data_IF_237697840357
#
_entry.id   IF_237697840357
#
_cell.length_a   1.000
_cell.length_b   1.000
_cell.length_c   1.000
_cell.angle_alpha   90.00
_cell.angle_beta   90.00
_cell.angle_gamma   90.00
#
_symmetry.space_group_name_H-M   'P 1'
#
loop_
_entity.id
_entity.type
_entity.pdbx_description
1 polymer ?
#
# COMPACT_ATOMS: atom_id res chain seq x y z
N UNK A 1 33.46 26.12 29.07
CA UNK A 1 32.54 24.87 28.47
C UNK A 1 31.25 24.62 27.48
N UNK A 2 31.99 24.82 26.18
CA UNK A 2 30.63 24.82 25.30
C UNK A 2 30.49 23.20 25.23
N UNK A 3 29.38 23.11 25.53
CA UNK A 3 28.23 21.84 25.63
C UNK A 3 28.43 21.28 24.55
N UNK A 4 29.11 21.00 23.66
CA UNK A 4 29.01 19.61 22.15
C UNK A 4 27.23 19.28 22.07
N UNK A 5 26.20 20.12 21.72
CA UNK A 5 25.06 19.37 21.39
C UNK A 5 25.51 18.54 20.15
N UNK A 6 25.03 17.47 20.41
CA UNK A 6 24.93 16.42 19.01
C UNK A 6 23.57 16.46 18.17
N UNK A 7 24.03 17.42 17.75
CA UNK A 7 23.11 17.91 16.76
C UNK A 7 22.50 16.68 15.89
N UNK A 8 23.14 16.18 15.32
CA UNK A 8 23.46 14.57 14.16
C UNK A 8 22.33 13.61 15.07
N UNK A 9 22.90 13.20 16.02
CA UNK A 9 22.42 12.88 17.40
C UNK A 9 20.25 12.78 17.11
N UNK A 10 20.26 14.27 17.64
CA UNK A 10 19.04 14.83 17.48
C UNK A 10 18.12 14.53 16.37
N UNK A 11 18.72 15.13 15.39
CA UNK A 11 18.13 14.80 13.97
C UNK A 11 17.84 13.65 13.76
N UNK A 12 18.83 12.55 13.85
CA UNK A 12 18.45 11.39 13.73
C UNK A 12 17.80 10.56 14.67
N UNK A 13 17.16 10.66 15.58
CA UNK A 13 16.43 10.71 16.43
C UNK A 13 14.92 11.14 16.81
N UNK A 14 14.98 12.20 16.47
CA UNK A 14 13.92 13.14 15.53
C UNK A 14 13.04 12.20 14.54
N UNK A 15 13.81 12.09 13.68
CA UNK A 15 13.02 11.41 12.45
C UNK A 15 13.10 10.12 12.32
N UNK A 16 14.00 9.23 13.14
CA UNK A 16 13.30 7.90 13.66
C UNK A 16 11.73 8.11 14.98
N UNK A 17 11.66 8.94 15.39
CA UNK A 17 10.65 8.72 16.33
C UNK A 17 9.38 9.44 15.48
N UNK A 18 9.37 10.19 14.35
CA UNK A 18 8.66 10.92 13.30
C UNK A 18 8.10 9.41 12.28
N UNK A 19 9.04 8.61 11.92
CA UNK A 19 8.80 7.76 11.31
C UNK A 19 8.12 6.57 12.07
N UNK A 20 8.40 5.84 13.34
CA UNK A 20 8.13 6.03 14.12
C UNK A 20 6.31 5.43 14.63
N UNK A 21 5.74 6.80 14.37
CA UNK A 21 4.49 7.70 14.62
C UNK A 21 3.87 6.91 13.45
N UNK A 22 4.47 7.77 12.20
CA UNK A 22 3.63 7.48 10.74
C UNK A 22 3.33 6.24 10.65
N UNK A 23 4.77 5.10 10.94
CA UNK A 23 4.00 3.74 10.78
C UNK A 23 3.11 2.90 11.96
N UNK A 24 3.28 3.34 12.83
CA UNK A 24 1.94 3.32 13.67
C UNK A 24 0.81 3.99 13.84
N UNK A 25 0.68 4.84 13.29
CA UNK A 25 -0.21 5.52 12.93
C UNK A 25 -1.07 4.84 11.93
N UNK A 26 -0.28 4.43 10.38
CA UNK A 26 -0.47 3.52 9.06
C UNK A 26 -1.29 2.38 9.44
N UNK A 27 -0.54 1.54 10.67
CA UNK A 27 -1.14 0.73 11.07
C UNK A 27 -2.56 1.03 12.01
N UNK A 28 -2.74 1.66 12.50
CA UNK A 28 -3.73 1.91 13.03
C UNK A 28 -5.08 2.22 12.17
N UNK A 29 -4.77 3.14 10.96
CA UNK A 29 -6.33 3.60 9.95
C UNK A 29 -5.85 2.58 9.11
N UNK A 30 -4.93 1.60 8.57
CA UNK A 30 -5.05 0.65 7.89
C UNK A 30 -5.16 -0.87 8.65
N UNK A 31 -6.20 -1.36 9.08
CA UNK A 31 -6.78 -2.85 9.50
C UNK A 31 -6.81 -3.40 8.36
N UNK A 32 -6.33 -4.57 8.69
CA UNK A 32 -6.88 -5.33 7.64
C UNK A 32 -8.02 -5.72 6.64
N UNK A 33 -9.22 -5.46 7.54
CA UNK A 33 -10.76 -5.48 7.26
C UNK A 33 -10.72 -4.13 6.14
N UNK A 34 -9.83 -2.98 6.10
CA UNK A 34 -10.22 -1.81 5.47
C UNK A 34 -9.15 -1.94 4.02
N UNK A 35 -7.99 -2.68 4.73
CA UNK A 35 -7.29 -3.00 3.12
C UNK A 35 -7.85 -3.95 2.60
N UNK A 36 -9.13 -5.07 3.15
CA UNK A 36 -10.05 -6.16 2.11
C UNK A 36 -10.83 -5.15 1.38
N UNK A 37 -11.46 -4.02 1.80
CA UNK A 37 -12.49 -3.55 1.42
C UNK A 37 -11.65 -2.38 0.38
N UNK A 38 -11.03 -1.63 0.60
CA UNK A 38 -9.40 -1.46 -0.74
C UNK A 38 -10.09 -1.98 -2.21
N UNK A 39 -9.24 -3.51 -1.23
CA UNK A 39 -9.02 -4.13 -2.36
C UNK A 39 -10.44 -4.66 -3.26
N UNK A 40 -11.34 -5.02 -2.63
CA UNK A 40 -12.80 -4.99 -3.13
C UNK A 40 -13.55 -4.06 -3.83
N UNK A 41 -13.14 -3.04 -3.30
CA UNK A 41 -13.57 -1.58 -4.16
C UNK A 41 -12.90 -1.12 -5.41
N UNK A 42 -10.72 -1.85 -5.52
CA UNK A 42 -10.07 -1.41 -6.58
C UNK A 42 -10.46 -2.83 -7.63
N UNK A 43 -11.14 -4.01 -7.12
CA UNK A 43 -11.45 -5.16 -8.06
C UNK A 43 -13.12 -4.66 -9.06
N UNK A 44 -13.88 -3.74 -8.14
CA UNK A 44 -15.00 -3.07 -8.73
C UNK A 44 -14.88 -2.32 -9.92
N UNK A 45 -13.78 -1.23 -9.23
CA UNK A 45 -13.30 -0.07 -10.08
C UNK A 45 -13.21 -0.63 -11.59
N UNK A 46 -12.05 -1.70 -11.17
CA UNK A 46 -11.57 -2.45 -12.70
C UNK A 46 -10.59 -1.09 -13.27
N UNK A 47 -9.89 -1.62 -14.55
CA UNK A 47 -9.10 -0.99 -15.33
C UNK A 47 -9.39 -0.90 -16.99
N UNK A 48 -9.57 0.33 -16.75
CA UNK A 48 -9.21 0.66 -18.60
C UNK A 48 -7.53 0.41 -19.78
N UNK A 49 -7.67 -0.73 -20.89
CA UNK A 49 -6.59 -0.45 -21.56
C UNK A 49 -6.29 0.06 -22.37
N UNK A 50 -5.56 1.60 -22.35
CA UNK A 50 -5.78 2.02 -23.63
C UNK A 50 -5.32 1.29 -25.07
N UNK A 51 -6.32 1.41 -26.11
CA UNK A 51 -6.33 0.48 -27.11
C UNK A 51 -5.75 1.77 -28.25
N UNK A 52 -4.84 0.97 -29.16
CA UNK A 52 -4.63 2.17 -30.23
C UNK A 52 -5.79 1.89 -31.70
N UNK A 53 -6.32 3.24 -32.24
CA UNK A 53 -7.49 3.48 -32.72
C UNK A 53 -7.26 2.77 -34.36
N UNK A 54 -6.28 1.60 -34.35
CA UNK A 54 -5.88 0.74 -35.59
C UNK A 54 -7.16 -0.39 -35.77
N UNK A 55 -8.02 -0.46 -35.01
CA UNK A 55 -9.52 -1.36 -35.33
C UNK A 55 -10.47 -0.86 -35.37
N UNK A 56 -10.86 -0.21 -36.12
CA UNK A 56 -11.61 0.91 -36.23
C UNK A 56 -13.24 0.49 -36.95
N UNK A 57 -13.84 -1.15 -36.80
CA UNK A 57 -14.58 -1.51 -37.50
C UNK A 57 -15.62 -2.82 -36.02
N UNK A 58 -15.48 -1.96 -34.90
CA UNK A 58 -16.18 -3.01 -34.17
C UNK A 58 -16.96 -1.80 -33.31
N UNK A 59 -18.25 -1.77 -33.45
CA UNK A 59 -19.02 -1.23 -32.92
C UNK A 59 -18.69 -0.82 -31.53
N UNK A 60 -18.56 0.49 -31.10
CA UNK A 60 -17.52 1.41 -29.87
C UNK A 60 -19.18 2.37 -29.53
N UNK A 61 -19.47 2.03 -28.11
CA UNK A 61 -20.65 2.33 -27.57
C UNK A 61 -19.37 4.19 -27.01
N UNK A 62 -20.11 4.97 -26.83
CA UNK A 62 -20.01 5.88 -25.95
C UNK A 62 -19.78 5.71 -24.45
N UNK A 63 -18.91 6.52 -23.87
CA UNK A 63 -18.53 6.26 -22.37
C UNK A 63 -20.01 6.81 -21.64
N UNK A 64 -20.41 6.11 -20.51
CA UNK A 64 -21.76 6.86 -19.75
C UNK A 64 -21.24 6.27 -17.97
N UNK A 65 -21.00 7.44 -17.42
CA UNK A 65 -21.07 7.34 -15.88
C UNK A 65 -22.14 6.23 -14.96
N UNK A 66 -23.30 6.07 -15.87
CA UNK A 66 -24.58 5.22 -15.31
C UNK A 66 -24.39 3.82 -15.74
N UNK A 67 -23.05 3.35 -16.07
CA UNK A 67 -23.26 2.01 -17.26
C UNK A 67 -22.43 1.27 -16.46
N UNK A 68 -22.42 0.21 -16.16
CA UNK A 68 -21.30 -0.55 -15.95
C UNK A 68 -21.05 -1.53 -16.77
N UNK A 69 -19.48 -1.37 -17.49
CA UNK A 69 -19.46 -2.21 -18.40
C UNK A 69 -18.58 -3.66 -18.08
N UNK A 70 -19.08 -4.42 -19.03
CA UNK A 70 -18.37 -5.78 -18.74
C UNK A 70 -16.94 -6.18 -19.31
N UNK A 71 -16.48 -7.47 -18.83
CA UNK A 71 -15.12 -7.55 -19.55
C UNK A 71 -15.12 -7.32 -20.76
N UNK A 72 -13.98 -6.93 -21.29
CA UNK A 72 -13.97 -6.81 -23.04
C UNK A 72 -14.20 -5.49 -23.61
N UNK A 73 -15.84 -5.10 -23.27
CA UNK A 73 -16.41 -3.92 -23.83
C UNK A 73 -15.19 -2.83 -24.15
N UNK A 74 -15.80 -2.15 -25.58
CA UNK A 74 -15.25 -1.49 -25.96
C UNK A 74 -15.34 -0.08 -25.71
N UNK A 75 -15.21 1.38 -25.43
CA UNK A 75 -15.55 2.32 -24.87
C UNK A 75 -15.03 3.54 -25.69
N UNK A 76 -15.52 4.58 -26.36
CA UNK A 76 -14.88 6.04 -26.82
C UNK A 76 -14.84 7.06 -25.42
N UNK A 77 -13.82 7.39 -25.09
CA UNK A 77 -14.10 8.36 -24.64
C UNK A 77 -13.07 9.83 -24.74
N UNK A 78 -13.10 10.68 -24.58
CA UNK A 78 -12.98 12.03 -24.45
C UNK A 78 -11.14 11.79 -25.34
N UNK A 79 -10.61 10.93 -24.01
CA UNK A 79 -9.08 10.62 -24.44
C UNK A 79 -8.90 9.81 -24.87
N UNK A 80 -9.28 8.97 -26.06
CA UNK A 80 -9.22 8.15 -26.80
C UNK A 80 -9.97 6.41 -26.81
N UNK A 81 -9.86 5.76 -27.12
CA UNK A 81 -10.53 4.17 -26.90
C UNK A 81 -10.18 3.39 -26.12
N UNK A 82 -10.37 3.12 -25.11
CA UNK A 82 -10.69 2.28 -23.99
C UNK A 82 -11.14 0.52 -24.02
N UNK A 83 -10.17 -0.32 -23.68
CA UNK A 83 -10.69 -1.53 -23.47
C UNK A 83 -11.02 -1.61 -22.12
N UNK A 84 -12.54 -2.34 -21.56
CA UNK A 84 -12.63 -2.87 -20.24
C UNK A 84 -11.82 -3.89 -19.73
N UNK A 85 -10.78 -4.00 -19.05
CA UNK A 85 -9.69 -5.76 -18.79
C UNK A 85 -10.51 -6.29 -17.10
N UNK A 86 -11.09 -5.54 -16.76
CA UNK A 86 -11.93 -5.87 -15.43
C UNK A 86 -13.49 -6.53 -15.93
N UNK A 87 -13.76 -7.45 -14.52
CA UNK A 87 -15.40 -8.20 -14.78
C UNK A 87 -16.39 -7.07 -14.65
N UNK A 88 -16.19 -6.24 -14.13
CA UNK A 88 -17.03 -4.83 -14.01
C UNK A 88 -16.58 -3.96 -13.93
N UNK A 89 -16.19 -3.03 -14.85
CA UNK A 89 -15.51 -1.71 -14.63
C UNK A 89 -16.43 -0.74 -14.45
N UNK A 90 -16.49 0.36 -13.76
CA UNK A 90 -17.18 1.02 -13.36
C UNK A 90 -16.05 2.60 -13.03
N UNK A 91 -14.76 2.73 -13.20
CA UNK A 91 -13.72 3.66 -13.64
C UNK A 91 -13.89 4.31 -14.77
N UNK A 92 -13.61 5.96 -14.20
CA UNK A 92 -13.91 6.48 -15.42
C UNK A 92 -12.26 6.68 -16.36
N UNK A 93 -12.11 5.98 -17.69
CA UNK A 93 -11.48 6.30 -18.73
C UNK A 93 -10.72 7.70 -18.87
N UNK A 94 -9.65 6.74 -18.49
CA UNK A 94 -7.99 8.35 -18.75
C UNK A 94 -7.81 8.79 -17.61
N UNK A 95 -8.71 8.39 -16.38
CA UNK A 95 -8.29 8.68 -15.01
C UNK A 95 -6.79 8.35 -14.03
N UNK A 96 -6.05 9.07 -13.68
CA UNK A 96 -4.61 8.54 -13.79
C UNK A 96 -5.03 8.06 -12.35
N UNK A 97 -5.40 8.78 -11.62
CA UNK A 97 -5.69 8.48 -9.79
C UNK A 97 -6.37 7.18 -9.62
N UNK A 98 -7.79 6.67 -10.76
CA UNK A 98 -8.39 5.76 -10.92
C UNK A 98 -7.26 4.25 -11.39
N UNK A 99 -6.52 4.56 -11.69
CA UNK A 99 -4.80 3.89 -12.62
C UNK A 99 -4.12 3.83 -11.68
N UNK A 100 -3.75 4.35 -10.81
CA UNK A 100 -3.02 4.23 -9.32
C UNK A 100 -3.41 3.36 -8.57
N UNK A 101 -4.58 4.18 -8.10
CA UNK A 101 -5.24 3.10 -6.97
C UNK A 101 -5.64 1.40 -7.11
N UNK A 102 -6.19 1.47 -8.69
CA UNK A 102 -5.86 -0.33 -8.57
C UNK A 102 -4.82 -0.49 -8.98
N UNK A 103 -3.71 -0.20 -9.74
CA UNK A 103 -2.40 -0.83 -9.78
C UNK A 103 -1.83 -0.78 -8.13
N UNK A 104 -1.88 0.14 -6.85
CA UNK A 104 -1.65 -0.01 -6.26
C UNK A 104 -2.50 -1.60 -4.85
N UNK A 105 -4.55 -1.61 -4.97
CA UNK A 105 -4.95 -1.80 -3.97
C UNK A 105 -5.20 -3.62 -4.83
N UNK A 106 -5.07 -3.53 -6.31
CA UNK A 106 -4.93 -4.86 -6.95
C UNK A 106 -4.62 -6.50 -6.26
N UNK A 107 -3.39 -5.67 -5.42
CA UNK A 107 -2.99 -6.97 -4.86
C UNK A 107 -2.50 -6.44 -3.28
N UNK A 108 -3.62 -6.78 -2.01
CA UNK A 108 -3.58 -6.38 -1.14
C UNK A 108 -2.79 -6.55 -0.19
N UNK A 109 -1.53 -7.72 -0.53
CA UNK A 109 -0.47 -8.34 -0.03
C UNK A 109 0.74 -7.81 -0.53
N UNK A 110 0.55 -6.43 -1.52
CA UNK A 110 1.65 -5.73 -1.53
C UNK A 110 1.95 -4.54 -0.92
N UNK A 111 1.27 -4.16 -0.32
CA UNK A 111 1.21 -2.71 0.50
C UNK A 111 1.06 -3.36 1.73
N UNK A 112 1.04 -4.45 2.34
CA UNK A 112 1.25 -5.06 3.65
C UNK A 112 2.80 -5.75 3.50
N UNK A 113 3.31 -6.06 2.41
CA UNK A 113 5.11 -6.77 2.32
C UNK A 113 5.57 -4.99 2.61
N UNK A 114 5.21 -4.17 1.92
CA UNK A 114 5.78 -3.04 1.92
C UNK A 114 5.73 -2.08 3.56
N UNK A 115 4.55 -2.44 4.30
CA UNK A 115 4.49 -1.85 5.47
C UNK A 115 5.19 -2.59 6.31
N UNK A 116 5.36 -3.93 6.29
CA UNK A 116 6.47 -5.30 6.96
C UNK A 116 7.57 -4.80 6.83
N UNK A 117 8.28 -4.49 5.69
CA UNK A 117 9.59 -4.44 5.38
C UNK A 117 9.92 -3.47 6.06
N UNK A 118 9.41 -1.91 6.03
CA UNK A 118 9.55 -1.17 5.98
C UNK A 118 9.45 -0.65 7.67
N UNK A 119 8.89 -1.42 8.17
CA UNK A 119 8.79 -1.36 9.86
C UNK A 119 10.06 -2.20 10.41
N UNK A 120 10.08 -3.32 9.85
CA UNK A 120 11.55 -4.30 9.71
C UNK A 120 13.00 -3.22 9.55
N UNK A 121 12.66 -2.79 8.71
CA UNK A 121 14.16 -1.63 8.34
C UNK A 121 14.51 -0.20 9.64
N UNK A 122 13.24 0.08 10.23
CA UNK A 122 13.77 0.89 11.24
C UNK A 122 13.79 0.25 12.56
N UNK A 123 12.82 -0.84 12.69
CA UNK A 123 13.53 -1.69 14.29
C UNK A 123 15.16 -1.94 14.39
N UNK A 124 15.12 -2.29 12.63
CA UNK A 124 17.00 -2.67 12.65
C UNK A 124 17.69 -1.81 12.76
N UNK A 125 17.08 -1.00 12.24
CA UNK A 125 18.32 0.37 12.67
C UNK A 125 18.59 1.26 13.49
N UNK A 126 17.32 1.03 14.36
CA UNK A 126 16.99 1.10 15.77
C UNK A 126 17.93 0.36 16.46
N UNK A 127 17.94 -0.50 16.25
CA UNK A 127 19.32 -1.94 17.16
C UNK A 127 20.25 -1.70 16.73
N UNK A 128 20.72 -1.20 15.07
CA UNK A 128 22.62 -0.58 15.11
C UNK A 128 22.44 0.48 16.04
N UNK A 129 21.55 2.03 15.75
CA UNK A 129 21.75 2.79 16.76
C UNK A 129 22.17 2.37 18.56
N UNK A 130 21.46 1.53 19.06
CA UNK A 130 21.40 1.67 20.05
C UNK A 130 22.94 0.45 20.64
N UNK A 131 23.20 -0.40 19.53
CA UNK A 131 25.22 -0.64 20.31
C UNK A 131 25.93 0.05 19.43
N UNK A 132 25.53 1.12 18.50
CA UNK A 132 26.80 1.95 18.49
C UNK A 132 26.41 3.32 19.88
N UNK A 133 25.41 3.09 20.65
CA UNK A 133 25.61 4.65 21.56
C UNK A 133 26.33 4.06 22.28
N UNK A 134 27.13 4.56 22.84
CA UNK A 134 27.99 5.39 24.62
C UNK A 134 27.18 5.44 25.52
N UNK A 135 26.18 6.71 25.18
CA UNK A 135 25.78 7.49 26.12
C UNK A 135 24.54 6.59 27.10
N UNK A 136 24.58 6.79 28.07
CA UNK A 136 23.18 5.71 28.90
C UNK A 136 21.81 6.93 28.11
N UNK A 137 21.80 8.15 28.04
CA UNK A 137 20.49 9.05 27.91
C UNK A 137 19.98 8.28 26.85
N UNK A 138 21.37 8.38 25.75
CA UNK A 138 20.90 8.19 24.16
C UNK A 138 20.32 6.29 23.84
N UNK A 139 20.92 5.65 25.29
CA UNK A 139 19.95 3.86 24.99
C UNK A 139 19.02 4.21 25.32
N UNK A 140 18.55 4.29 26.92
CA UNK A 140 17.38 4.22 27.30
C UNK A 140 16.23 4.79 26.05
N UNK A 141 16.40 5.86 25.45
CA UNK A 141 15.22 6.88 25.03
C UNK A 141 15.22 5.72 23.27
N UNK A 142 16.34 5.32 23.20
CA UNK A 142 16.55 4.35 21.86
C UNK A 142 15.62 2.83 22.04
N UNK A 143 15.56 2.42 23.20
CA UNK A 143 15.08 1.32 24.11
C UNK A 143 13.51 0.86 23.72
N UNK A 144 13.39 2.21 24.38
CA UNK A 144 11.84 2.79 24.85
C UNK A 144 11.32 2.69 23.30
N UNK A 145 11.69 3.34 22.44
CA UNK A 145 11.19 3.29 21.20
C UNK A 145 11.05 2.29 20.40
N UNK A 146 12.38 1.32 20.45
CA UNK A 146 12.64 0.61 20.31
C UNK A 146 11.06 -1.03 20.67
N UNK A 147 11.16 -0.68 21.50
CA UNK A 147 9.84 -1.74 22.82
C UNK A 147 8.59 -1.55 21.81
N UNK A 148 8.39 -0.17 21.96
CA UNK A 148 6.77 0.41 21.25
C UNK A 148 6.86 -0.52 19.42
N UNK A 149 7.67 -0.26 19.04
CA UNK A 149 8.05 -0.39 17.07
C UNK A 149 7.86 -1.98 17.28
N UNK A 150 8.92 -2.92 18.00
CA UNK A 150 8.93 -4.16 18.21
C UNK A 150 7.11 -4.51 18.17
N UNK A 151 6.54 -4.29 19.44
CA UNK A 151 5.18 -4.40 18.99
C UNK A 151 3.94 -4.36 18.03
N UNK A 152 4.16 -3.10 16.96
CA UNK A 152 4.39 -2.58 15.98
C UNK A 152 4.46 -3.69 14.83
N UNK A 153 5.88 -4.06 15.34
CA UNK A 153 6.36 -5.16 13.80
C UNK A 153 5.45 -6.56 13.82
N UNK A 154 5.29 -6.73 15.53
CA UNK A 154 4.73 -8.37 16.16
C UNK A 154 3.20 -8.44 15.51
N UNK A 155 2.58 -7.46 15.50
CA UNK A 155 1.40 -7.23 15.32
C UNK A 155 1.06 -7.35 13.59
N UNK A 156 1.95 -6.21 12.89
CA UNK A 156 1.70 -6.13 11.73
C UNK A 156 1.77 -7.37 10.81
N UNK A 157 3.25 -8.63 11.30
CA UNK A 157 3.81 -9.44 11.00
C UNK A 157 2.42 -10.68 11.47
N UNK A 158 1.87 -10.64 12.43
CA UNK A 158 0.44 -11.51 12.30
C UNK A 158 -0.55 -11.42 11.61
N UNK A 159 -0.81 -10.05 11.00
CA UNK A 159 -1.48 -9.80 10.37
C UNK A 159 -1.86 -10.13 8.77
N UNK A 160 0.04 -9.76 8.53
CA UNK A 160 0.55 -10.12 7.13
C UNK A 160 0.25 -11.95 7.21
N UNK A 161 0.80 -12.61 8.18
CA UNK A 161 0.62 -14.13 8.20
C UNK A 161 -0.94 -14.41 8.00
N UNK A 162 -1.60 -13.83 8.99
CA UNK A 162 -2.83 -13.98 8.75
C UNK A 162 -3.64 -14.09 7.53
N UNK A 163 -3.67 -12.82 6.64
CA UNK A 163 -3.87 -12.26 5.38
C UNK A 163 -3.44 -13.32 4.35
N UNK A 164 -1.99 -13.75 4.58
CA UNK A 164 -1.40 -14.52 3.82
C UNK A 164 -2.11 -15.66 3.57
N UNK A 165 -2.51 -16.43 4.18
CA UNK A 165 -3.20 -17.76 4.62
C UNK A 165 -4.52 -17.52 3.61
N UNK A 166 -5.06 -16.63 4.41
CA UNK A 166 -6.79 -16.21 3.78
C UNK A 166 -6.78 -16.02 2.19
N UNK A 167 -5.63 -15.17 1.68
CA UNK A 167 -5.92 -15.33 0.39
C UNK A 167 -4.67 -16.27 -0.44
N UNK A 168 -4.17 -16.99 0.18
CA UNK A 168 -4.06 -18.42 -0.58
C UNK A 168 -4.98 -19.41 -0.69
N UNK A 169 -5.97 -19.24 0.64
CA UNK A 169 -6.89 -20.09 0.78
C UNK A 169 -7.69 -19.79 -0.71
N UNK A 170 -8.41 -18.68 -0.51
CA UNK A 170 -9.14 -17.98 -2.01
C UNK A 170 -8.31 -18.05 -3.05
N UNK A 171 -7.49 -17.94 -3.40
CA UNK A 171 -6.67 -18.61 -4.67
C UNK A 171 -7.06 -19.95 -5.29
N UNK A 172 -7.12 -20.64 -4.18
CA UNK A 172 -7.06 -22.23 -4.41
C UNK A 172 -8.84 -22.84 -4.67
N UNK A 173 -9.61 -22.20 -4.17
CA UNK A 173 -10.60 -22.18 -4.19
C UNK A 173 -11.23 -21.65 -5.33
N UNK A 174 -10.72 -20.93 -6.57
CA UNK A 174 -11.28 -20.43 -7.68
C UNK A 174 -10.27 -21.10 -8.53
N UNK A 175 -9.69 -22.30 -8.53
CA UNK A 175 -8.75 -23.25 -9.37
C UNK A 175 -9.30 -24.36 -9.64
N UNK A 176 -10.19 -25.12 -8.15
CA UNK A 176 -10.89 -25.97 -8.65
C UNK A 176 -12.37 -25.81 -8.60
#
# INVERSE_FOLDING_TARGET
NTLYYDSLWMWQHVCLTWLSAVLMLTCHFLPPQYLHLLHKSARHLGRWQRMEARHAHVPYNAWSELQVWPQGALVKHVRGLFKAEGINVTAEPGNSLHSRFYMLFHQPMRVMNWLVFLTCLVVGYQFFCLVQSSEWSHVVSLALLMFCNFYTLFKLMRDWFIMGKVYKDHDYGLTN
#
